data_IF_669262015862
#
_entry.id   IF_669262015862
#
_cell.length_a   1.000
_cell.length_b   1.000
_cell.length_c   1.000
_cell.angle_alpha   90.00
_cell.angle_beta   90.00
_cell.angle_gamma   90.00
#
_symmetry.space_group_name_H-M   'P 1'
#
loop_
_entity.id
_entity.type
_entity.pdbx_description
1 polymer ?
#
# COMPACT_ATOMS: atom_id res chain seq x y z
N UNK A 1 26.62 26.55 -7.66
CA UNK A 1 26.25 25.78 -7.69
C UNK A 1 25.10 24.71 -8.85
N UNK A 2 25.23 23.65 -9.22
CA UNK A 2 24.10 23.61 -10.32
C UNK A 2 22.97 22.97 -9.25
N UNK A 3 22.09 23.78 -9.83
CA UNK A 3 20.44 23.58 -9.37
C UNK A 3 20.00 22.26 -9.72
N UNK A 4 20.56 20.94 -10.09
CA UNK A 4 20.12 20.20 -10.10
C UNK A 4 20.85 19.21 -8.55
N UNK A 5 21.91 19.80 -8.44
CA UNK A 5 22.93 19.24 -7.40
C UNK A 5 21.87 19.83 -6.08
N UNK A 6 21.91 21.48 -6.26
CA UNK A 6 20.96 21.65 -4.83
C UNK A 6 19.69 20.32 -4.89
N UNK A 7 18.84 20.34 -5.62
CA UNK A 7 17.63 19.57 -5.12
C UNK A 7 17.99 18.20 -4.89
N UNK A 8 19.00 17.87 -5.34
CA UNK A 8 19.26 16.07 -4.89
C UNK A 8 20.14 15.99 -3.37
N UNK A 9 20.77 17.35 -2.96
CA UNK A 9 21.73 17.47 -2.09
C UNK A 9 20.07 17.91 -0.79
N UNK A 10 18.98 18.54 -1.27
CA UNK A 10 17.79 18.96 -0.80
C UNK A 10 16.87 17.67 -0.19
N UNK A 11 16.77 16.76 -0.94
CA UNK A 11 16.52 15.65 -0.79
C UNK A 11 16.92 14.73 -0.32
N UNK A 12 18.28 14.55 0.37
CA UNK A 12 19.29 13.83 1.15
C UNK A 12 19.52 12.53 -0.01
N UNK A 13 19.44 12.77 -1.56
CA UNK A 13 19.78 11.63 -2.36
C UNK A 13 21.26 11.61 -2.35
N UNK A 14 21.97 12.68 -2.58
CA UNK A 14 23.42 13.49 -2.45
C UNK A 14 23.87 13.86 -1.00
N UNK A 15 25.27 13.80 -0.63
CA UNK A 15 25.66 14.56 0.16
C UNK A 15 26.74 15.39 0.02
N UNK A 16 27.11 15.96 0.70
CA UNK A 16 28.65 16.83 0.49
C UNK A 16 29.57 16.13 1.49
N UNK A 17 30.58 15.39 1.39
CA UNK A 17 31.97 15.73 2.66
C UNK A 17 33.11 15.71 1.66
N UNK A 18 33.94 16.60 2.68
CA UNK A 18 35.06 16.83 2.01
C UNK A 18 35.33 17.38 0.80
N UNK A 19 34.42 18.39 0.44
CA UNK A 19 34.60 18.75 -1.08
C UNK A 19 34.15 17.67 -2.01
N UNK A 20 33.42 16.50 -1.62
CA UNK A 20 33.45 15.20 -2.47
C UNK A 20 31.86 15.50 -2.55
N UNK A 21 31.04 15.00 -3.64
CA UNK A 21 29.52 14.30 -3.55
C UNK A 21 29.91 13.02 -3.38
N UNK A 22 29.04 12.49 -2.12
CA UNK A 22 28.41 11.06 -2.35
C UNK A 22 27.14 10.91 -2.02
N UNK A 23 26.94 9.42 -2.68
CA UNK A 23 25.58 8.88 -3.03
C UNK A 23 24.76 8.84 -1.73
N UNK A 24 23.40 8.81 -1.19
CA UNK A 24 23.31 8.31 0.01
C UNK A 24 22.10 7.11 -0.28
N UNK A 25 22.01 6.59 0.69
CA UNK A 25 20.75 5.56 0.63
C UNK A 25 19.57 6.11 0.00
N UNK A 26 18.94 6.81 0.08
CA UNK A 26 18.16 7.37 -0.90
C UNK A 26 18.29 7.75 -2.52
N UNK A 27 19.63 8.28 -2.66
CA UNK A 27 20.27 8.37 -3.87
C UNK A 27 20.50 6.83 -4.78
N UNK A 28 20.95 5.88 -3.41
CA UNK A 28 20.96 4.29 -4.12
C UNK A 28 19.96 3.46 -4.48
N UNK A 29 18.95 3.71 -3.46
CA UNK A 29 17.69 3.39 -3.64
C UNK A 29 16.97 3.78 -4.94
N UNK A 30 16.86 4.75 -4.70
CA UNK A 30 16.34 5.99 -6.85
C UNK A 30 17.06 5.27 -7.79
N UNK A 31 18.12 5.21 -7.85
CA UNK A 31 19.09 4.60 -8.76
C UNK A 31 18.95 3.13 -9.46
N UNK A 32 19.19 2.20 -8.40
CA UNK A 32 18.74 1.23 -8.96
C UNK A 32 17.24 0.25 -8.65
N UNK A 33 16.35 1.08 -8.59
CA UNK A 33 14.87 0.91 -8.74
C UNK A 33 14.23 1.79 -10.02
N UNK A 34 15.19 2.58 -10.68
CA UNK A 34 15.05 3.78 -11.18
C UNK A 34 13.28 4.49 -10.80
N UNK A 35 13.76 5.18 -9.56
CA UNK A 35 12.70 5.58 -9.02
C UNK A 35 12.73 6.84 -8.96
N UNK A 36 12.17 8.17 -8.93
CA UNK A 36 12.06 9.59 -8.46
C UNK A 36 12.83 9.78 -7.10
N UNK A 37 14.74 10.13 -6.91
CA UNK A 37 14.96 10.62 -5.63
C UNK A 37 13.84 11.05 -4.84
N UNK A 38 12.74 12.18 -5.67
CA UNK A 38 11.84 12.85 -4.73
C UNK A 38 10.98 11.82 -3.52
N UNK A 39 10.37 11.19 -4.54
CA UNK A 39 9.43 9.78 -3.78
C UNK A 39 10.07 8.60 -2.95
N UNK A 40 11.10 8.47 -3.39
CA UNK A 40 11.83 7.75 -2.55
C UNK A 40 12.15 8.55 -1.17
N UNK A 41 12.69 9.67 -1.59
CA UNK A 41 12.78 10.26 0.28
C UNK A 41 11.40 11.01 0.19
N UNK A 42 10.32 11.07 -0.20
CA UNK A 42 9.48 11.47 0.76
C UNK A 42 8.65 9.93 1.20
N UNK A 43 8.79 9.00 0.71
CA UNK A 43 8.08 7.56 1.14
C UNK A 43 9.27 7.20 2.44
N UNK A 44 10.74 7.26 2.67
CA UNK A 44 11.12 7.30 3.61
C UNK A 44 10.86 8.28 4.79
N UNK A 45 10.70 9.06 4.40
CA UNK A 45 9.87 10.07 5.41
C UNK A 45 9.10 9.82 6.13
N UNK A 46 7.75 9.63 5.06
CA UNK A 46 6.43 9.75 5.10
C UNK A 46 6.70 7.89 6.26
N UNK A 47 7.27 6.65 5.76
CA UNK A 47 7.13 5.41 6.88
C UNK A 47 7.96 5.89 8.12
N UNK A 48 8.85 6.72 7.87
CA UNK A 48 9.48 6.79 9.20
C UNK A 48 8.57 7.32 10.10
N UNK A 49 7.89 8.56 10.00
CA UNK A 49 6.76 8.96 10.76
C UNK A 49 5.89 8.33 11.45
N UNK A 50 4.87 6.90 10.24
CA UNK A 50 4.14 5.97 10.40
C UNK A 50 4.94 5.32 11.75
N UNK A 51 5.37 4.86 11.66
CA UNK A 51 6.84 3.68 12.07
C UNK A 51 7.35 4.62 14.17
N UNK A 52 7.57 5.85 13.82
CA UNK A 52 8.14 6.18 14.52
C UNK A 52 6.84 6.59 15.64
N UNK A 53 5.83 6.78 15.49
CA UNK A 53 4.67 7.20 16.16
C UNK A 53 3.32 6.02 16.10
N UNK A 54 3.57 5.07 15.67
CA UNK A 54 3.02 3.89 16.04
C UNK A 54 1.60 3.50 15.24
N UNK A 55 1.76 4.24 13.91
CA UNK A 55 0.35 4.79 13.07
C UNK A 55 0.21 3.46 11.99
N UNK A 56 1.17 2.72 12.00
CA UNK A 56 0.81 1.73 10.93
C UNK A 56 -0.57 0.76 10.64
N UNK A 57 -1.31 0.91 12.07
CA UNK A 57 -2.43 0.46 12.02
C UNK A 57 -3.51 1.21 11.36
N UNK A 58 -3.03 2.10 11.30
CA UNK A 58 -3.89 3.49 10.61
C UNK A 58 -4.07 3.65 9.24
N UNK A 59 -5.31 3.31 8.47
CA UNK A 59 -5.66 2.96 7.23
C UNK A 59 -5.29 4.40 6.63
N UNK A 60 -5.81 5.25 7.16
CA UNK A 60 -5.90 7.00 6.63
C UNK A 60 -4.15 7.49 6.86
N UNK A 61 -3.60 6.72 7.83
CA UNK A 61 -1.90 7.06 7.92
C UNK A 61 -1.05 6.66 6.79
N UNK A 62 -1.42 5.26 6.61
CA UNK A 62 -0.83 4.63 5.58
C UNK A 62 -1.01 5.12 4.26
N UNK A 63 -1.85 5.47 3.93
CA UNK A 63 -2.64 5.70 2.83
C UNK A 63 -2.19 7.16 2.38
N UNK A 64 -1.81 8.23 3.73
CA UNK A 64 -1.29 9.66 3.31
C UNK A 64 0.07 9.38 2.84
N UNK A 65 0.52 8.36 3.86
CA UNK A 65 2.14 8.04 3.68
C UNK A 65 2.41 7.62 1.96
N UNK A 66 1.69 6.92 1.43
CA UNK A 66 1.87 6.67 0.41
C UNK A 66 1.04 7.86 -0.94
N UNK A 67 0.28 8.14 -0.70
CA UNK A 67 -0.44 9.54 -1.00
C UNK A 67 0.57 10.40 -1.63
N UNK A 68 0.93 10.93 -0.29
CA UNK A 68 1.78 12.32 0.14
C UNK A 68 3.38 11.99 -0.81
N UNK A 69 3.72 12.28 -2.08
CA UNK A 69 5.00 11.35 -2.61
C UNK A 69 4.69 13.20 -4.03
N UNK A 70 6.08 13.19 -4.71
CA UNK A 70 6.37 13.85 -5.39
C UNK A 70 5.60 14.35 -6.42
N UNK A 71 5.73 12.61 -7.39
CA UNK A 71 5.08 12.22 -8.49
C UNK A 71 3.01 12.33 -8.63
N UNK A 72 2.96 12.53 -7.30
CA UNK A 72 1.54 12.48 -6.85
C UNK A 72 0.84 13.48 -7.14
N UNK A 73 1.78 14.45 -6.53
CA UNK A 73 1.34 15.83 -5.90
C UNK A 73 1.51 16.82 -7.12
N UNK A 74 2.15 16.40 -8.07
CA UNK A 74 2.12 17.16 -9.58
C UNK A 74 0.55 16.75 -10.47
N UNK A 75 0.20 16.23 -9.75
CA UNK A 75 -1.63 15.95 -10.40
C UNK A 75 -2.30 17.01 -10.24
N UNK A 76 -3.72 17.16 -10.68
CA UNK A 76 -4.75 17.91 -10.83
C UNK A 76 -5.90 16.99 -10.32
N UNK A 77 -6.79 17.75 -9.56
CA UNK A 77 -7.72 17.13 -9.08
C UNK A 77 -8.99 17.93 -9.59
N UNK A 78 -10.34 16.73 -10.42
CA UNK A 78 -11.06 17.52 -10.38
C UNK A 78 -12.11 17.55 -9.72
N UNK A 79 -13.26 18.29 -10.30
CA UNK A 79 -14.87 18.80 -8.73
C UNK A 79 -15.63 17.33 -8.78
N UNK A 80 -15.23 16.85 -9.18
CA UNK A 80 -16.24 15.54 -9.03
C UNK A 80 -15.38 14.62 -8.05
N UNK A 81 -14.22 14.44 -8.31
CA UNK A 81 -12.81 13.82 -7.37
C UNK A 81 -12.53 14.85 -5.75
N UNK A 82 -13.08 16.00 -5.66
CA UNK A 82 -13.11 17.19 -4.83
C UNK A 82 -14.15 16.44 -3.90
N UNK A 83 -15.31 16.63 -4.21
CA UNK A 83 -16.75 16.36 -3.93
C UNK A 83 -16.57 15.08 -3.28
N UNK A 84 -16.27 14.15 -3.69
CA UNK A 84 -16.37 12.42 -3.30
C UNK A 84 -15.05 12.32 -1.96
N UNK A 85 -14.26 12.89 -2.34
CA UNK A 85 -13.09 12.95 -1.26
C UNK A 85 -13.07 14.12 0.22
N UNK A 86 -14.12 14.78 0.03
CA UNK A 86 -14.51 16.03 0.99
C UNK A 86 -13.84 15.27 2.73
N UNK A 87 -15.20 14.54 2.66
CA UNK A 87 -15.01 14.08 4.30
C UNK A 87 -14.13 13.38 4.66
N UNK A 88 -13.01 12.68 3.86
CA UNK A 88 -11.50 12.12 4.07
C UNK A 88 -10.63 13.20 3.92
N UNK A 89 -10.75 14.27 3.01
CA UNK A 89 -9.81 15.51 3.51
C UNK A 89 -10.09 16.06 4.70
N UNK A 90 -11.18 16.27 5.21
CA UNK A 90 -11.50 16.70 6.66
C UNK A 90 -10.90 16.05 7.82
N UNK A 91 -11.26 14.49 7.33
CA UNK A 91 -11.22 13.88 8.66
C UNK A 91 -9.42 13.71 8.50
N UNK A 92 -8.81 13.74 7.03
CA UNK A 92 -7.11 14.22 7.53
C UNK A 92 -6.69 15.26 8.30
N UNK A 93 -7.33 16.53 7.97
CA UNK A 93 -7.46 17.66 8.19
C UNK A 93 -7.35 17.68 9.86
N UNK A 94 -8.48 17.23 10.17
CA UNK A 94 -8.25 17.05 12.14
C UNK A 94 -7.26 16.11 12.64
N UNK A 95 -6.75 14.87 11.67
CA UNK A 95 -6.56 13.93 12.53
C UNK A 95 -4.81 14.41 12.36
N UNK A 96 -4.01 14.98 11.33
CA UNK A 96 -3.15 14.71 11.01
C UNK A 96 -2.69 16.20 10.53
N UNK A 97 -3.54 17.99 10.59
CA UNK A 97 -3.17 18.83 10.48
C UNK A 97 -3.82 19.42 9.14
N UNK A 98 -3.51 20.71 8.76
CA UNK A 98 -3.33 20.85 7.18
C UNK A 98 -1.76 21.12 6.59
N UNK A 99 -1.73 21.62 5.61
CA UNK A 99 -0.78 21.72 4.52
C UNK A 99 -0.53 20.37 3.45
N UNK A 100 -1.41 19.88 3.03
CA UNK A 100 -1.26 18.88 2.24
C UNK A 100 -2.17 19.56 1.28
N UNK A 101 -1.31 19.14 -0.06
CA UNK A 101 -2.20 19.62 -1.40
C UNK A 101 -3.08 18.74 -1.66
N UNK A 102 -4.06 19.09 -2.50
CA UNK A 102 -5.24 18.44 -2.33
C UNK A 102 -5.18 17.28 -3.65
N UNK A 103 -4.01 17.55 -4.49
CA UNK A 103 -4.03 15.98 -5.19
C UNK A 103 -3.04 15.07 -4.21
N UNK A 104 -2.26 15.29 -3.14
CA UNK A 104 -1.98 14.26 -2.12
C UNK A 104 -3.12 13.42 -1.69
N UNK A 105 -4.08 14.23 -1.10
CA UNK A 105 -5.05 14.06 -0.68
C UNK A 105 -5.75 13.24 -1.92
N UNK A 106 -5.94 13.78 -2.97
CA UNK A 106 -6.69 12.57 -3.73
C UNK A 106 -5.77 11.14 -3.93
N UNK A 107 -4.48 10.89 -4.19
CA UNK A 107 -3.66 10.07 -3.99
C UNK A 107 -3.75 8.89 -2.40
N UNK A 108 -4.00 9.72 -1.41
CA UNK A 108 -4.10 8.99 -0.52
C UNK A 108 -5.52 8.65 -0.08
N UNK A 109 -6.45 8.74 -0.74
CA UNK A 109 -8.31 8.48 -0.68
C UNK A 109 -8.01 7.41 -1.55
N UNK A 110 -7.67 7.59 -2.73
CA UNK A 110 -7.32 5.86 -3.49
C UNK A 110 -6.93 4.77 -2.98
N UNK A 111 -5.45 5.02 -2.35
CA UNK A 111 -4.56 4.01 -1.34
C UNK A 111 -6.45 4.05 -0.37
N UNK A 112 -6.78 4.82 0.10
CA UNK A 112 -7.41 4.43 1.43
C UNK A 112 -8.44 3.37 1.31
N UNK A 113 -9.12 3.97 -0.09
CA UNK A 113 -10.24 2.96 -0.25
C UNK A 113 -9.91 1.52 -0.77
N UNK A 114 -8.36 1.22 -1.87
CA UNK A 114 -8.01 0.24 -1.84
C UNK A 114 -8.00 -0.45 -0.39
N UNK A 115 -7.26 0.13 0.57
CA UNK A 115 -6.82 -0.77 1.89
C UNK A 115 -7.83 -1.21 2.76
N UNK A 116 -9.30 -0.17 2.44
CA UNK A 116 -10.61 -0.46 3.01
C UNK A 116 -11.21 -1.42 2.15
N UNK A 117 -11.36 -1.39 0.82
CA UNK A 117 -12.49 -2.56 0.20
C UNK A 117 -13.27 -1.13 -0.54
N UNK A 118 -13.37 0.00 -0.02
CA UNK A 118 -14.39 1.24 -0.44
C UNK A 118 -14.66 1.37 -1.91
N UNK A 119 -15.60 1.95 -2.43
CA UNK A 119 -16.06 1.90 -4.15
C UNK A 119 -15.36 2.71 -3.96
N UNK A 120 -14.48 3.46 -5.54
CA UNK A 120 -13.32 4.30 -5.48
C UNK A 120 -14.08 5.32 -6.45
N UNK A 121 -15.24 5.21 -7.11
CA UNK A 121 -15.63 6.26 -8.27
C UNK A 121 -15.49 6.64 -9.18
N UNK A 122 -14.82 8.05 -9.11
CA UNK A 122 -14.24 8.96 -9.84
C UNK A 122 -13.20 8.11 -10.34
N UNK A 123 -12.55 7.49 -9.10
CA UNK A 123 -10.75 7.08 -8.71
C UNK A 123 -10.29 5.85 -9.70
N UNK A 124 -11.32 4.98 -10.38
CA UNK A 124 -11.13 4.14 -10.95
C UNK A 124 -9.93 4.06 -11.51
N UNK A 125 -9.80 4.79 -12.33
CA UNK A 125 -8.25 5.13 -13.39
C UNK A 125 -7.22 5.16 -12.86
N UNK A 126 -6.92 5.82 -11.57
CA UNK A 126 -5.80 6.18 -10.97
C UNK A 126 -5.31 5.15 -9.61
N UNK A 127 -6.64 4.59 -8.99
CA UNK A 127 -6.61 3.18 -8.39
C UNK A 127 -6.11 2.30 -8.81
N UNK A 128 -6.24 1.72 -10.44
CA UNK A 128 -5.83 1.02 -10.96
C UNK A 128 -4.55 0.68 -11.33
N UNK A 129 -4.09 2.17 -11.55
CA UNK A 129 -2.49 2.77 -11.78
C UNK A 129 -1.81 2.28 -10.78
N UNK A 130 -2.38 2.84 -9.39
CA UNK A 130 -1.44 2.74 -8.33
C UNK A 130 -1.30 1.06 -7.81
N UNK A 131 -2.71 0.27 -8.20
CA UNK A 131 -2.41 -1.14 -7.74
C UNK A 131 -1.30 -1.93 -8.71
N UNK A 132 -1.00 -1.60 -9.84
CA UNK A 132 -0.10 -2.04 -11.11
C UNK A 132 1.32 -1.84 -10.48
N UNK A 133 1.22 -0.23 -10.25
CA UNK A 133 2.40 -0.14 -10.20
C UNK A 133 3.16 -0.01 -8.60
N UNK A 134 2.56 -0.61 -7.64
CA UNK A 134 2.54 -0.66 -6.21
C UNK A 134 3.69 -1.92 -6.14
N UNK A 135 3.97 -3.18 -6.89
CA UNK A 135 4.48 -3.67 -6.83
C UNK A 135 6.15 -3.05 -6.68
N UNK A 136 6.37 -2.37 -7.84
CA UNK A 136 7.56 -1.32 -7.38
C UNK A 136 7.89 -0.89 -6.46
N UNK A 137 6.92 0.07 -6.04
CA UNK A 137 7.29 0.53 -4.75
C UNK A 137 6.98 -0.15 -3.68
N UNK A 138 6.57 -0.93 -3.18
CA UNK A 138 6.66 -1.57 -2.49
C UNK A 138 8.29 -2.43 -2.20
N UNK A 139 9.21 -2.39 -3.57
CA UNK A 139 10.25 -2.98 -3.72
C UNK A 139 11.12 -1.90 -3.29
N UNK A 140 10.69 -0.49 -3.54
CA UNK A 140 11.08 0.79 -2.90
C UNK A 140 11.37 0.63 -1.37
N UNK A 141 9.64 0.95 -0.97
CA UNK A 141 10.09 0.78 0.99
C UNK A 141 11.05 -0.59 1.46
N UNK A 142 11.04 -1.91 0.61
CA UNK A 142 12.00 -3.05 1.36
C UNK A 142 13.14 -2.62 1.09
N UNK A 143 13.89 -2.01 0.45
CA UNK A 143 14.96 -1.77 0.14
C UNK A 143 15.47 -0.44 0.62
N UNK A 144 14.40 0.26 0.90
CA UNK A 144 14.62 1.30 2.04
C UNK A 144 14.74 0.87 3.51
N UNK A 145 13.84 -0.29 3.68
CA UNK A 145 13.96 -1.03 5.55
C UNK A 145 15.27 -1.54 5.87
N UNK A 146 15.84 -2.26 4.48
CA UNK A 146 17.10 -2.70 4.62
C UNK A 146 18.09 -2.10 4.42
N UNK A 147 18.54 -1.06 3.48
CA UNK A 147 19.40 -0.33 3.43
C UNK A 147 19.98 0.64 4.17
N UNK A 148 18.27 1.64 4.55
CA UNK A 148 18.79 2.61 5.55
C UNK A 148 17.79 3.03 6.67
N UNK A 149 16.87 2.18 6.59
CA UNK A 149 15.67 2.80 7.48
C UNK A 149 15.44 1.58 8.79
N UNK A 150 16.13 0.75 8.46
CA UNK A 150 15.64 -0.67 9.24
C UNK A 150 14.44 -0.54 10.35
N UNK A 151 13.57 0.03 9.55
CA UNK A 151 12.33 -0.30 10.58
C UNK A 151 11.55 -1.84 10.96
N UNK A 152 12.20 -2.44 10.38
CA UNK A 152 12.38 -3.99 10.15
C UNK A 152 10.55 -4.25 9.78
N UNK A 153 10.17 -3.83 9.03
CA UNK A 153 8.82 -4.28 8.75
C UNK A 153 8.39 -4.65 7.63
N UNK A 154 8.95 -5.87 6.92
CA UNK A 154 8.99 -6.66 5.63
C UNK A 154 7.85 -7.36 6.40
N UNK A 155 7.18 -8.19 6.99
CA UNK A 155 5.61 -8.56 7.03
C UNK A 155 4.36 -7.52 6.98
N UNK A 156 4.83 -6.29 7.27
CA UNK A 156 3.95 -5.07 7.16
C UNK A 156 3.52 -4.97 5.85
N UNK A 157 4.76 -4.58 5.42
CA UNK A 157 4.81 -3.97 3.59
C UNK A 157 4.13 -5.26 2.63
N UNK A 158 4.44 -6.66 2.96
CA UNK A 158 4.19 -7.81 2.30
C UNK A 158 2.58 -7.92 2.34
N UNK A 159 2.13 -7.94 3.86
CA UNK A 159 0.66 -7.83 3.69
C UNK A 159 0.26 -6.78 3.18
N UNK A 160 0.55 -5.79 2.84
CA UNK A 160 0.09 -4.07 2.74
C UNK A 160 -0.10 -4.41 1.07
N UNK A 161 0.99 -5.08 0.21
CA UNK A 161 0.92 -5.50 -1.49
C UNK A 161 0.05 -6.03 -1.40
N UNK A 162 -0.60 -6.68 -0.49
CA UNK A 162 -1.74 -8.19 -0.90
C UNK A 162 -3.02 -7.09 -0.55
N UNK A 163 -2.96 -6.46 0.57
CA UNK A 163 -4.10 -5.57 0.65
C UNK A 163 -4.41 -4.71 -0.49
N UNK A 164 -3.14 -4.02 -0.86
CA UNK A 164 -3.49 -3.10 -2.51
C UNK A 164 -3.95 -3.51 -3.64
N UNK A 165 -3.17 -5.01 -3.84
CA UNK A 165 -3.49 -5.83 -4.91
C UNK A 165 -4.96 -6.06 -4.84
N UNK A 166 -5.37 -6.84 -4.09
CA UNK A 166 -6.84 -7.34 -3.51
C UNK A 166 -7.99 -6.24 -3.25
N UNK A 167 -7.66 -5.35 -2.72
CA UNK A 167 -8.97 -3.76 -2.62
C UNK A 167 -9.34 -4.13 -1.27
N UNK A 168 -8.66 -4.71 0.03
CA UNK A 168 -8.85 -5.03 0.85
C UNK A 168 -8.78 -5.44 2.50
N UNK A 169 -9.62 -4.99 3.50
CA UNK A 169 -9.38 -4.77 4.66
C UNK A 169 -8.62 -6.29 5.51
N UNK A 170 -8.16 -5.67 6.43
CA UNK A 170 -6.75 -6.51 7.22
C UNK A 170 -7.46 -7.94 7.66
N UNK A 171 -8.49 -8.00 7.62
CA UNK A 171 -9.37 -9.37 8.20
C UNK A 171 -9.50 -9.93 7.15
N UNK A 172 -9.80 -10.21 6.02
CA UNK A 172 -9.51 -10.78 4.73
C UNK A 172 -8.63 -11.06 4.07
N UNK A 173 -7.51 -10.44 4.45
CA UNK A 173 -5.88 -10.80 4.36
C UNK A 173 -5.25 -12.46 4.14
N UNK A 174 -5.93 -13.33 4.81
CA UNK A 174 -5.44 -14.42 5.28
C UNK A 174 -6.24 -15.15 4.09
N UNK A 175 -7.43 -14.78 3.96
CA UNK A 175 -8.19 -15.81 2.80
C UNK A 175 -7.68 -15.18 1.75
N UNK A 176 -7.49 -14.03 1.39
CA UNK A 176 -7.27 -13.57 0.03
C UNK A 176 -5.62 -14.17 -0.61
N UNK A 177 -5.05 -14.45 0.14
CA UNK A 177 -3.65 -15.33 0.15
C UNK A 177 -3.55 -16.96 -0.23
N UNK A 178 -4.86 -17.56 -0.39
CA UNK A 178 -5.12 -18.69 -1.10
C UNK A 178 -5.39 -18.32 -2.78
N UNK A 179 -5.16 -18.81 -3.36
CA UNK A 179 -5.24 -18.75 -4.71
C UNK A 179 -6.58 -18.97 -5.02
N UNK A 180 -7.02 -18.33 -6.42
CA UNK A 180 -8.17 -18.35 -6.70
C UNK A 180 -9.30 -17.79 -5.34
N UNK A 181 -8.96 -17.67 -4.29
CA UNK A 181 -9.89 -16.01 -3.57
C UNK A 181 -9.45 -14.80 -3.95
N UNK A 182 -10.13 -14.18 -4.80
CA UNK A 182 -10.38 -12.48 -4.99
C UNK A 182 -11.19 -12.20 -3.45
N UNK A 183 -11.53 -10.81 -3.24
CA UNK A 183 -12.33 -10.25 -2.67
C UNK A 183 -13.62 -10.67 -2.52
N UNK A 184 -14.38 -10.80 -3.29
CA UNK A 184 -15.53 -10.92 -3.75
C UNK A 184 -16.13 -12.24 -2.60
N UNK A 185 -14.87 -13.66 -2.60
CA UNK A 185 -14.87 -14.86 -2.16
C UNK A 185 -14.48 -14.48 -1.02
N UNK A 186 -13.42 -13.78 -0.92
CA UNK A 186 -13.01 -13.37 1.15
C UNK A 186 -14.19 -13.72 1.67
N UNK A 187 -15.15 -12.24 1.35
CA UNK A 187 -15.98 -11.85 1.62
C UNK A 187 -17.26 -12.63 2.11
N UNK A 188 -17.29 -13.53 1.33
CA UNK A 188 -19.01 -14.27 1.53
C UNK A 188 -18.76 -15.40 2.39
N UNK A 189 -16.92 -16.11 2.23
CA UNK A 189 -16.59 -16.59 3.74
C UNK A 189 -16.66 -15.80 4.83
N UNK A 190 -16.14 -14.69 4.98
CA UNK A 190 -15.70 -13.99 5.95
C UNK A 190 -17.14 -13.74 6.59
N UNK A 191 -18.14 -13.74 5.67
CA UNK A 191 -19.48 -13.08 6.14
C UNK A 191 -20.31 -14.51 6.85
N UNK A 192 -19.89 -15.88 6.55
CA UNK A 192 -20.12 -16.84 6.49
C UNK A 192 -19.33 -17.74 8.05
N UNK A 193 -18.67 -16.76 8.86
CA UNK A 193 -17.79 -17.41 9.49
C UNK A 193 -16.74 -17.61 9.45
N UNK A 194 -16.03 -18.03 8.00
CA UNK A 194 -14.73 -18.75 7.53
C UNK A 194 -14.02 -17.51 7.69
N UNK A 195 -13.24 -17.37 8.73
CA UNK A 195 -12.10 -16.19 8.95
C UNK A 195 -10.68 -16.51 8.48
N UNK A 196 -10.41 -17.56 8.75
CA UNK A 196 -8.97 -18.50 7.92
C UNK A 196 -9.10 -19.50 7.63
N UNK A 197 -7.83 -19.95 6.68
CA UNK A 197 -7.68 -20.79 5.90
C UNK A 197 -7.85 -22.16 6.53
N UNK A 198 -7.40 -22.43 8.07
CA UNK A 198 -7.71 -23.70 8.60
C UNK A 198 -9.26 -23.29 8.56
N UNK A 199 -10.13 -22.39 8.56
CA UNK A 199 -11.75 -22.72 9.01
C UNK A 199 -12.18 -23.61 7.68
N UNK A 200 -11.26 -23.42 6.54
CA UNK A 200 -12.03 -23.97 5.06
C UNK A 200 -11.89 -25.25 5.34
N UNK A 201 -10.43 -25.55 6.14
CA UNK A 201 -10.28 -27.25 6.37
C UNK A 201 -11.69 -27.68 7.00
N UNK A 202 -11.81 -27.29 7.82
CA UNK A 202 -13.13 -27.67 9.09
C UNK A 202 -14.40 -27.38 8.45
N UNK A 203 -14.39 -26.70 7.39
CA UNK A 203 -15.91 -26.97 6.71
C UNK A 203 -16.37 -26.93 5.50
N UNK A 204 -15.53 -28.23 4.71
CA UNK A 204 -15.71 -28.05 3.06
C UNK A 204 -16.71 -28.06 2.71
N UNK A 205 -17.66 -28.43 3.00
CA UNK A 205 -19.02 -28.54 2.11
C UNK A 205 -19.45 -27.30 2.33
N UNK A 206 -19.36 -26.40 3.15
CA UNK A 206 -19.72 -24.91 3.48
C UNK A 206 -18.88 -24.09 2.43
N UNK A 207 -17.60 -24.27 2.52
CA UNK A 207 -16.58 -23.47 1.56
C UNK A 207 -17.15 -23.83 -0.04
N UNK A 208 -17.61 -24.90 -0.18
CA UNK A 208 -18.00 -25.89 -1.92
C UNK A 208 -19.07 -24.54 -1.61
N UNK A 209 -20.33 -24.50 -0.72
CA UNK A 209 -21.50 -24.13 -1.16
C UNK A 209 -21.28 -22.82 -1.20
N UNK A 210 -20.50 -21.71 -0.53
CA UNK A 210 -20.22 -20.38 -0.66
C UNK A 210 -19.32 -20.27 -2.05
N UNK A 211 -18.85 -21.14 -2.93
CA UNK A 211 -17.61 -20.52 -3.56
C UNK A 211 -18.59 -20.56 -5.52
N UNK A 212 -19.31 -21.79 -4.83
CA UNK A 212 -20.11 -21.95 -5.79
C UNK A 212 -19.18 -22.24 -7.07
N UNK A 213 -18.11 -22.83 -6.84
CA UNK A 213 -17.74 -23.59 -8.00
C UNK A 213 -17.21 -25.18 -8.29
N UNK A 214 -16.55 -25.43 -9.00
CA UNK A 214 -16.71 -27.03 -9.64
C UNK A 214 -15.40 -27.92 -8.79
N UNK A 215 -16.03 -28.94 -8.44
CA UNK A 215 -15.22 -29.78 -7.37
C UNK A 215 -14.10 -29.84 -7.43
N UNK A 216 -12.96 -29.67 -8.37
CA UNK A 216 -11.93 -29.82 -8.73
C UNK A 216 -11.09 -28.24 -8.18
N UNK A 217 -11.98 -27.63 -8.29
CA UNK A 217 -11.08 -25.85 -7.99
C UNK A 217 -11.18 -25.85 -6.97
N UNK A 218 -12.38 -26.64 -5.91
CA UNK A 218 -12.44 -26.71 -4.74
C UNK A 218 -11.55 -27.41 -3.92
N UNK A 219 -11.37 -28.59 -3.81
CA UNK A 219 -10.20 -29.43 -3.52
C UNK A 219 -9.05 -28.30 -3.65
N UNK A 220 -8.70 -27.70 -4.96
CA UNK A 220 -7.37 -26.83 -5.13
C UNK A 220 -7.22 -26.19 -3.96
N UNK A 221 -8.20 -25.24 -3.62
CA UNK A 221 -8.70 -24.36 -2.84
C UNK A 221 -8.20 -24.72 -1.56
N UNK A 222 -8.58 -26.01 -0.89
CA UNK A 222 -8.38 -26.52 0.71
C UNK A 222 -7.25 -27.48 0.40
N UNK A 223 -6.37 -27.70 -0.78
CA UNK A 223 -5.14 -28.26 -0.82
C UNK A 223 -4.06 -27.04 -0.69
N UNK A 224 -4.37 -25.75 -0.76
CA UNK A 224 -3.78 -24.40 -0.88
C UNK A 224 -4.19 -24.24 0.37
N UNK A 225 -4.90 -24.07 0.86
CA UNK A 225 -5.47 -23.07 2.52
C UNK A 225 -4.65 -24.34 3.59
N UNK A 226 -4.45 -25.86 3.12
CA UNK A 226 -3.30 -26.46 3.85
C UNK A 226 -2.21 -26.10 4.10
N UNK A 227 -1.41 -26.16 2.98
CA UNK A 227 -0.46 -25.66 2.72
C UNK A 227 0.12 -24.00 3.49
N UNK A 228 -0.75 -23.37 3.43
CA UNK A 228 -0.85 -22.09 4.30
C UNK A 228 -1.37 -22.10 6.09
N UNK A 229 -1.89 -22.88 6.28
CA UNK A 229 -2.48 -23.35 7.35
C UNK A 229 -0.88 -23.88 8.10
N UNK A 230 -0.11 -24.77 7.74
CA UNK A 230 0.88 -25.59 7.92
C UNK A 230 2.09 -24.63 8.04
N UNK A 231 2.41 -23.44 7.44
CA UNK A 231 3.64 -22.56 7.23
C UNK A 231 3.92 -21.28 8.71
#
# INVERSE_FOLDING_TARGET
MDKTMELLMRVGAVKEVEGKYEVTSVGKVSSMMYYSPFDVADLRRNFKFIFGNGLQGNDMAVALALGNVDSIRMGFVTRAEKDEMEDFAAKVQNAFGGGYLESSIKGAYAYYCLLNGYALGPFNAMARGLQMDFERQASVLNMLDSMAAKWNKRDFFSNLSLRIAYGVRPELIDLCKVPNIGKVRAERLYSAGIRKPADMLKNPHVVKKILNMKDEKVMEILKAAKSIASS
#
